data_IF_338739800511
#
_entry.id   IF_338739800511
#
_cell.length_a   1.000
_cell.length_b   1.000
_cell.length_c   1.000
_cell.angle_alpha   90.00
_cell.angle_beta   90.00
_cell.angle_gamma   90.00
#
_symmetry.space_group_name_H-M   'P 1'
#
loop_
_entity.id
_entity.type
_entity.pdbx_description
1 polymer ?
#
# COMPACT_ATOMS: atom_id res chain seq x y z
N UNK A 1 -37.90 1.18 -8.17
CA UNK A 1 -37.77 -0.21 -8.25
C UNK A 1 -37.89 -1.01 -6.70
N UNK A 2 -37.13 -0.30 -5.65
CA UNK A 2 -37.52 -0.70 -4.73
C UNK A 2 -38.85 -1.12 -3.78
N UNK A 3 -39.49 -0.60 -3.59
CA UNK A 3 -40.81 -0.32 -2.55
C UNK A 3 -41.97 -1.27 -3.50
N UNK A 4 -41.50 -2.53 -4.23
CA UNK A 4 -42.49 -3.27 -5.15
C UNK A 4 -42.53 -4.87 -4.02
N UNK A 5 -41.35 -4.56 -3.49
CA UNK A 5 -40.98 -6.13 -2.50
C UNK A 5 -41.04 -5.80 -1.20
N UNK A 6 -41.70 -6.97 -0.45
CA UNK A 6 -42.47 -7.28 0.95
C UNK A 6 -41.43 -6.95 1.71
N UNK A 7 -41.41 -6.36 3.08
CA UNK A 7 -40.18 -6.52 4.09
C UNK A 7 -39.92 -8.46 4.14
N UNK A 8 -40.95 -9.55 3.71
CA UNK A 8 -40.56 -10.47 4.08
C UNK A 8 -39.56 -11.43 3.23
N UNK A 9 -39.94 -10.79 1.99
CA UNK A 9 -39.05 -10.93 0.41
C UNK A 9 -37.70 -10.36 0.70
N UNK A 10 -37.20 -8.74 1.20
CA UNK A 10 -36.23 -8.58 0.86
C UNK A 10 -35.52 -9.62 2.45
N UNK A 11 -36.34 -9.92 3.63
CA UNK A 11 -35.16 -10.52 4.66
C UNK A 11 -34.66 -11.98 4.01
N UNK A 12 -35.93 -12.17 2.86
CA UNK A 12 -35.46 -13.97 2.53
C UNK A 12 -34.25 -13.63 1.52
N UNK A 13 -34.56 -12.74 0.94
CA UNK A 13 -33.49 -12.15 -0.03
C UNK A 13 -32.25 -12.15 0.55
N UNK A 14 -31.87 -11.11 1.85
CA UNK A 14 -30.85 -10.94 2.11
C UNK A 14 -29.99 -12.57 3.43
N UNK A 15 -31.09 -13.03 3.53
CA UNK A 15 -30.56 -14.67 4.25
C UNK A 15 -29.94 -15.42 3.34
N UNK A 16 -30.68 -15.31 1.93
CA UNK A 16 -29.83 -16.45 0.97
C UNK A 16 -28.73 -15.76 0.46
N UNK A 17 -28.40 -14.80 0.82
CA UNK A 17 -27.07 -14.10 -0.04
C UNK A 17 -25.88 -14.42 1.42
N UNK A 18 -26.46 -14.05 2.53
CA UNK A 18 -25.43 -14.33 3.81
C UNK A 18 -25.32 -15.49 3.79
N UNK A 19 -26.15 -16.94 4.24
CA UNK A 19 -26.00 -18.11 4.24
C UNK A 19 -25.08 -18.30 2.98
N UNK A 20 -25.10 -18.08 1.79
CA UNK A 20 -24.00 -18.06 0.49
C UNK A 20 -22.83 -17.91 1.21
N UNK A 21 -22.78 -16.51 1.68
CA UNK A 21 -21.33 -16.10 2.43
C UNK A 21 -20.88 -16.49 3.27
N UNK A 22 -21.28 -17.19 3.83
CA UNK A 22 -20.97 -17.88 5.67
C UNK A 22 -21.03 -19.30 5.20
N UNK A 23 -21.19 -19.76 3.70
CA UNK A 23 -21.41 -21.20 3.28
C UNK A 23 -19.54 -21.37 2.84
N UNK A 24 -19.48 -20.24 2.31
CA UNK A 24 -18.03 -19.77 1.50
C UNK A 24 -17.01 -19.71 2.53
N UNK A 25 -17.20 -19.11 3.28
CA UNK A 25 -16.16 -18.09 4.31
C UNK A 25 -16.19 -18.13 5.40
N UNK A 26 -16.84 -18.91 6.28
CA UNK A 26 -17.09 -19.00 7.51
C UNK A 26 -15.83 -19.83 8.20
N UNK A 27 -15.31 -19.02 9.02
CA UNK A 27 -14.29 -20.06 10.49
C UNK A 27 -14.81 -20.21 11.77
N UNK A 28 -14.84 -21.87 11.57
CA UNK A 28 -15.27 -21.83 12.68
C UNK A 28 -14.48 -22.58 14.05
N UNK A 29 -14.25 -21.87 15.16
CA UNK A 29 -13.79 -22.34 15.92
C UNK A 29 -14.17 -23.10 17.68
N UNK A 30 -13.78 -24.35 17.30
CA UNK A 30 -13.86 -24.82 18.71
C UNK A 30 -13.49 -23.98 20.02
N UNK A 31 -14.37 -23.41 20.89
CA UNK A 31 -13.86 -23.47 22.23
C UNK A 31 -14.58 -23.41 22.88
N UNK A 32 -14.49 -23.06 24.36
CA UNK A 32 -15.55 -23.41 25.45
C UNK A 32 -16.21 -21.93 25.58
N UNK A 33 -15.82 -21.11 25.07
CA UNK A 33 -15.66 -19.80 25.17
C UNK A 33 -16.56 -19.62 23.49
N UNK A 34 -17.65 -18.76 23.28
CA UNK A 34 -18.88 -17.86 22.52
C UNK A 34 -18.08 -16.87 21.88
N UNK A 35 -17.35 -16.24 22.86
CA UNK A 35 -16.85 -14.60 22.10
C UNK A 35 -15.80 -14.72 21.28
N UNK A 36 -14.69 -15.87 20.92
CA UNK A 36 -14.01 -15.62 20.17
C UNK A 36 -14.76 -15.86 18.35
N UNK A 37 -15.78 -16.92 18.96
CA UNK A 37 -16.73 -17.43 17.08
C UNK A 37 -17.22 -16.19 16.53
N UNK A 38 -17.76 -14.91 18.00
CA UNK A 38 -18.52 -13.84 17.43
C UNK A 38 -17.85 -13.03 17.09
N UNK A 39 -16.80 -12.73 17.55
CA UNK A 39 -15.56 -11.47 17.13
C UNK A 39 -15.24 -12.28 15.77
N UNK A 40 -14.89 -13.26 15.31
CA UNK A 40 -13.83 -13.62 14.35
C UNK A 40 -15.44 -13.40 13.07
N UNK A 41 -16.46 -13.77 13.39
CA UNK A 41 -17.56 -13.48 12.50
C UNK A 41 -18.23 -12.12 12.35
N UNK A 42 -17.95 -11.48 13.54
CA UNK A 42 -17.89 -9.79 13.32
C UNK A 42 -16.87 -9.23 12.25
N UNK A 43 -15.88 -9.22 12.55
CA UNK A 43 -14.53 -8.94 11.62
C UNK A 43 -15.05 -9.82 10.13
N UNK A 44 -15.80 -10.35 9.98
CA UNK A 44 -15.75 -11.03 8.55
C UNK A 44 -17.35 -10.47 7.85
N UNK A 45 -17.60 -9.95 9.07
CA UNK A 45 -19.23 -9.70 7.87
C UNK A 45 -18.87 -8.08 7.74
N UNK A 46 -17.89 -7.44 8.66
CA UNK A 46 -17.42 -6.11 8.51
C UNK A 46 -16.67 -6.01 7.47
N UNK A 47 -15.87 -7.28 7.10
CA UNK A 47 -14.82 -7.23 5.81
C UNK A 47 -16.00 -7.49 4.45
N UNK A 48 -16.59 -8.08 4.63
CA UNK A 48 -17.30 -8.74 3.45
C UNK A 48 -18.81 -6.96 2.89
N UNK A 49 -18.62 -5.98 4.25
CA UNK A 49 -19.59 -4.72 3.82
C UNK A 49 -18.58 -4.04 3.57
N UNK A 50 -17.51 -3.87 3.44
CA UNK A 50 -16.87 -2.54 3.39
C UNK A 50 -16.35 -2.52 2.02
N UNK A 51 -16.60 -3.62 1.05
CA UNK A 51 -16.25 -3.26 -0.15
C UNK A 51 -17.11 -3.99 -1.51
N UNK A 52 -16.87 -2.81 -2.47
CA UNK A 52 -17.45 -2.61 -3.88
C UNK A 52 -16.74 -3.93 -4.50
N UNK A 53 -17.58 -5.25 -4.95
CA UNK A 53 -16.91 -6.48 -5.08
C UNK A 53 -16.52 -5.88 -7.15
N UNK A 54 -17.46 -5.43 -7.51
CA UNK A 54 -17.34 -5.28 -9.03
C UNK A 54 -16.89 -3.87 -9.75
N UNK A 55 -16.93 -3.42 -8.87
CA UNK A 55 -16.33 -1.71 -9.26
C UNK A 55 -15.12 -1.14 -8.66
N UNK A 56 -14.29 -1.22 -9.87
CA UNK A 56 -12.83 -1.12 -9.88
C UNK A 56 -12.31 0.28 -10.19
N UNK A 57 -13.53 1.61 -9.90
CA UNK A 57 -13.50 2.79 -9.76
C UNK A 57 -12.73 3.13 -8.55
N UNK A 58 -13.24 2.62 -6.93
CA UNK A 58 -13.24 2.67 -5.70
C UNK A 58 -12.50 1.82 -5.17
N UNK A 59 -11.62 2.23 -4.12
CA UNK A 59 -10.81 1.06 -3.22
C UNK A 59 -12.17 1.27 -1.78
N UNK A 60 -10.95 1.12 -0.62
CA UNK A 60 -11.91 0.52 0.10
C UNK A 60 -11.57 1.99 1.12
N UNK A 61 -12.18 2.89 1.57
CA UNK A 61 -12.34 3.92 2.47
C UNK A 61 -12.05 3.59 4.14
N UNK A 62 -10.90 3.60 4.10
CA UNK A 62 -10.52 3.75 5.83
C UNK A 62 -11.79 3.46 7.34
N UNK A 63 -13.09 3.82 7.33
CA UNK A 63 -13.73 3.95 7.89
C UNK A 63 -14.88 2.93 7.13
N UNK A 64 -14.59 2.45 6.47
CA UNK A 64 -15.67 1.03 5.18
C UNK A 64 -16.99 2.36 5.16
N UNK A 65 -18.25 1.65 5.62
CA UNK A 65 -19.86 2.44 5.74
C UNK A 65 -19.80 2.68 6.32
N UNK A 66 -19.08 3.01 7.90
CA UNK A 66 -19.73 3.07 9.19
C UNK A 66 -19.59 4.34 9.61
N UNK A 67 -18.69 4.80 9.08
CA UNK A 67 -18.60 6.25 9.55
C UNK A 67 -18.21 7.18 8.11
N UNK A 68 -17.88 8.51 8.44
CA UNK A 68 -17.73 9.56 7.48
C UNK A 68 -15.97 9.92 7.55
N UNK A 69 -15.57 9.28 8.65
CA UNK A 69 -14.14 9.83 8.98
C UNK A 69 -13.45 9.23 7.59
N UNK A 70 -11.86 10.09 7.04
CA UNK A 70 -11.43 10.17 5.79
C UNK A 70 -11.80 10.00 4.42
N UNK A 71 -13.24 10.32 4.68
CA UNK A 71 -14.27 11.07 2.92
C UNK A 71 -14.57 9.84 2.45
N UNK A 72 -14.26 8.41 2.43
CA UNK A 72 -13.83 7.58 1.97
C UNK A 72 -13.24 7.10 1.50
N UNK A 73 -11.94 7.59 1.46
CA UNK A 73 -11.23 7.44 0.60
C UNK A 73 -10.24 6.47 1.11
N UNK A 74 -8.98 5.80 0.42
CA UNK A 74 -8.27 4.60 0.77
C UNK A 74 -7.23 4.95 0.94
N UNK A 75 -6.57 4.09 1.89
CA UNK A 75 -4.78 4.26 2.42
C UNK A 75 -4.35 2.86 1.89
N UNK A 76 -3.02 2.68 2.41
CA UNK A 76 -2.19 1.41 2.31
C UNK A 76 -2.75 0.35 3.14
N UNK A 77 -3.71 0.40 4.27
CA UNK A 77 -3.73 -0.45 4.86
C UNK A 77 -5.22 -1.48 4.31
N UNK A 78 -5.64 -1.27 2.86
CA UNK A 78 -6.27 -2.05 2.06
C UNK A 78 -5.27 -3.12 1.39
N UNK A 79 -4.21 -2.66 0.96
CA UNK A 79 -3.30 -3.30 0.60
C UNK A 79 -2.30 -4.18 1.70
N UNK A 80 -2.32 -4.02 2.68
CA UNK A 80 -1.08 -4.90 3.49
C UNK A 80 -2.20 -5.33 4.52
N UNK A 81 -3.38 -4.79 4.91
CA UNK A 81 -4.29 -5.49 6.31
C UNK A 81 -5.21 -6.31 5.87
N UNK A 82 -6.13 -5.58 4.57
CA UNK A 82 -7.41 -6.16 4.63
C UNK A 82 -7.32 -7.00 3.86
N UNK A 83 -6.59 -6.69 1.91
CA UNK A 83 -6.14 -7.34 1.12
C UNK A 83 -6.09 -8.79 1.52
N UNK A 84 -4.72 -9.19 1.66
CA UNK A 84 -5.06 -11.13 2.49
C UNK A 84 -5.75 -11.51 2.45
N UNK A 85 -7.26 -10.82 3.22
CA UNK A 85 -8.60 -12.17 3.56
C UNK A 85 -8.90 -11.88 2.07
N UNK A 86 -9.31 -11.11 1.22
CA UNK A 86 -9.73 -10.78 -0.47
C UNK A 86 -9.00 -11.80 -1.03
N UNK A 87 -7.79 -11.65 -1.16
CA UNK A 87 -6.80 -12.71 -1.93
C UNK A 87 -7.16 -14.26 -1.73
N UNK A 88 -7.34 -14.24 -0.22
CA UNK A 88 -7.49 -15.96 -0.42
C UNK A 88 -9.16 -16.46 -0.43
N UNK A 89 -10.31 -15.93 0.23
CA UNK A 89 -11.51 -15.60 0.06
C UNK A 89 -12.41 -15.41 -1.20
N UNK A 90 -11.64 -14.30 -1.86
CA UNK A 90 -12.32 -14.08 -3.07
C UNK A 90 -11.36 -13.57 -4.19
N UNK A 91 -10.55 -14.36 -4.59
CA UNK A 91 -9.35 -13.49 -5.42
C UNK A 91 -9.73 -12.51 -6.50
N UNK A 92 -11.03 -12.52 -6.68
CA UNK A 92 -12.00 -11.82 -7.79
C UNK A 92 -11.81 -10.28 -7.09
N UNK A 93 -12.48 -10.19 -5.90
CA UNK A 93 -12.37 -9.15 -5.09
C UNK A 93 -11.13 -8.40 -4.98
N UNK A 94 -10.14 -9.04 -4.74
CA UNK A 94 -8.65 -8.86 -4.32
C UNK A 94 -7.90 -7.71 -6.30
N UNK A 95 -8.56 -8.75 -7.23
CA UNK A 95 -8.10 -8.14 -8.74
C UNK A 95 -8.78 -6.87 -8.56
N UNK A 96 -10.49 -6.94 -8.36
CA UNK A 96 -10.85 -5.70 -8.72
C UNK A 96 -10.05 -4.46 -7.52
N UNK A 97 -9.57 -4.48 -6.60
CA UNK A 97 -8.89 -3.69 -6.02
C UNK A 97 -7.43 -3.07 -6.93
N UNK A 98 -6.65 -3.91 -6.77
CA UNK A 98 -5.65 -3.77 -7.75
C UNK A 98 -6.25 -2.92 -9.02
N UNK A 99 -6.87 -3.69 -9.72
CA UNK A 99 -7.24 -2.83 -10.82
C UNK A 99 -7.38 -1.31 -10.36
N UNK A 100 -8.21 -0.76 -9.02
CA UNK A 100 -8.28 0.51 -8.69
C UNK A 100 -7.10 1.65 -8.58
N UNK A 101 -5.94 0.39 -8.29
CA UNK A 101 -4.46 1.17 -8.02
C UNK A 101 -4.27 0.99 -9.51
N UNK A 102 -4.01 0.55 -10.58
CA UNK A 102 -4.03 0.61 -11.57
C UNK A 102 -4.42 1.73 -12.57
N UNK A 103 -5.66 2.32 -12.10
CA UNK A 103 -6.66 3.05 -12.59
C UNK A 103 -6.04 4.50 -12.22
N UNK A 104 -5.30 4.50 -10.94
CA UNK A 104 -4.73 5.58 -10.04
C UNK A 104 -3.47 6.02 -10.91
N UNK A 105 -2.73 5.02 -11.28
CA UNK A 105 -1.08 5.09 -11.90
C UNK A 105 -0.92 6.09 -12.82
N UNK A 106 -2.22 6.90 -13.61
CA UNK A 106 -1.99 7.92 -13.73
C UNK A 106 -1.70 9.51 -12.82
N UNK A 107 -2.47 9.29 -11.62
CA UNK A 107 -2.09 9.77 -10.21
C UNK A 107 -0.90 9.96 -9.85
N UNK A 108 -0.66 8.72 -10.21
CA UNK A 108 0.76 8.10 -9.59
C UNK A 108 1.78 9.13 -10.35
N UNK A 109 1.89 9.02 -10.92
CA UNK A 109 2.70 9.36 -12.58
C UNK A 109 2.57 11.17 -11.86
N UNK A 110 1.91 11.88 -12.41
CA UNK A 110 1.89 13.12 -11.62
C UNK A 110 2.00 13.85 -10.56
N UNK A 111 2.08 12.30 -9.51
CA UNK A 111 2.65 12.83 -8.44
C UNK A 111 4.00 12.75 -7.93
N UNK A 112 4.72 11.82 -8.89
CA UNK A 112 6.20 11.88 -9.37
C UNK A 112 6.70 12.86 -9.44
N UNK A 113 6.31 13.16 -10.82
CA UNK A 113 7.01 14.73 -11.48
C UNK A 113 6.28 15.73 -10.70
N UNK A 114 5.55 16.50 -9.80
CA UNK A 114 5.54 16.95 -9.23
C UNK A 114 6.53 17.06 -8.13
N UNK A 115 6.90 16.01 -7.39
CA UNK A 115 7.88 15.98 -6.32
C UNK A 115 9.33 15.77 -7.17
N UNK A 116 9.38 16.00 -8.40
CA UNK A 116 10.85 15.97 -9.15
C UNK A 116 11.40 14.15 -9.38
N UNK A 117 10.51 13.57 -9.35
CA UNK A 117 10.76 12.44 -9.31
C UNK A 117 10.47 11.35 -10.56
N UNK A 118 11.05 10.26 -11.06
CA UNK A 118 10.50 9.33 -12.17
C UNK A 118 9.40 8.67 -11.86
N UNK A 119 8.91 8.04 -12.80
CA UNK A 119 8.27 6.67 -12.64
C UNK A 119 6.61 7.60 -11.96
N UNK A 120 6.29 6.68 -10.73
CA UNK A 120 4.75 6.58 -10.59
C UNK A 120 4.90 6.46 -8.94
N UNK A 121 4.92 7.48 -7.91
CA UNK A 121 4.23 7.35 -6.60
C UNK A 121 3.12 7.44 -6.57
N UNK A 122 2.24 6.58 -5.80
CA UNK A 122 1.50 6.30 -5.42
C UNK A 122 0.97 7.56 -4.22
N UNK A 123 -0.59 7.70 -4.19
CA UNK A 123 -0.39 8.66 -2.69
C UNK A 123 -0.80 8.00 -1.73
N UNK A 124 -0.66 8.58 -0.45
CA UNK A 124 -0.97 8.16 0.89
C UNK A 124 -2.33 8.28 0.86
N UNK A 125 -3.17 8.86 0.47
CA UNK A 125 -4.59 8.80 0.10
C UNK A 125 -4.76 9.41 -0.97
N UNK A 126 -5.46 8.26 -1.17
CA UNK A 126 -6.48 8.10 -2.84
C UNK A 126 -8.03 8.07 -2.92
N UNK A 127 -8.51 9.21 -3.65
CA UNK A 127 -10.05 9.20 -3.99
C UNK A 127 -10.37 8.52 -4.92
N UNK A 128 -10.03 9.56 -6.57
CA UNK A 128 -10.69 8.62 -7.28
C UNK A 128 -9.39 8.68 -8.30
N UNK A 129 -10.11 7.95 -9.54
CA UNK A 129 -8.92 7.53 -10.74
C UNK A 129 -8.12 7.70 -10.91
N UNK A 130 -8.57 9.42 -11.27
CA UNK A 130 -7.73 10.46 -12.05
C UNK A 130 -6.87 11.40 -11.07
N UNK A 131 -7.12 11.15 -9.53
CA UNK A 131 -6.46 11.96 -8.94
C UNK A 131 -5.07 11.63 -8.12
N UNK A 132 -4.29 12.76 -7.85
CA UNK A 132 -2.73 12.17 -7.68
C UNK A 132 -3.33 12.33 -5.87
N UNK A 133 -2.18 13.01 -4.92
CA UNK A 133 -2.41 12.88 -3.82
C UNK A 133 -3.45 13.81 -3.45
N UNK A 134 -4.59 13.13 -2.56
CA UNK A 134 -5.83 13.76 -2.36
C UNK A 134 -5.49 14.98 -0.41
N UNK A 135 -3.90 14.26 0.02
CA UNK A 135 -3.89 15.01 1.05
C UNK A 135 -3.93 16.24 1.72
N UNK A 136 -4.78 16.99 2.37
CA UNK A 136 -4.46 18.10 2.72
C UNK A 136 -3.35 18.60 3.11
N UNK A 137 -2.43 19.44 2.67
CA UNK A 137 -1.17 20.17 3.34
C UNK A 137 -1.38 20.52 4.38
N UNK A 138 -2.44 21.17 4.98
CA UNK A 138 -2.86 22.15 5.88
C UNK A 138 -4.17 21.26 6.14
N UNK A 139 -4.28 20.49 7.50
CA UNK A 139 -5.12 20.19 7.99
C UNK A 139 -5.87 20.72 8.72
N UNK A 140 -5.92 21.91 9.19
CA UNK A 140 -6.65 23.01 10.32
C UNK A 140 -5.65 24.27 10.86
N UNK A 141 -5.92 24.68 11.79
CA UNK A 141 -5.55 25.52 12.61
C UNK A 141 -5.07 25.24 14.09
N UNK A 142 -3.96 25.29 14.78
CA UNK A 142 -3.97 24.82 16.27
C UNK A 142 -4.58 26.27 16.76
N UNK A 143 -5.46 26.14 17.13
CA UNK A 143 -6.82 26.86 18.30
C UNK A 143 -6.08 28.01 19.30
N UNK A 144 -4.92 27.67 19.70
CA UNK A 144 -4.03 27.91 20.96
C UNK A 144 -2.79 29.33 20.63
N UNK A 145 -2.33 28.52 19.04
CA UNK A 145 -1.21 29.43 18.62
C UNK A 145 -1.55 30.50 17.58
N UNK A 146 -2.35 29.48 16.83
CA UNK A 146 -2.64 30.18 15.40
C UNK A 146 -2.34 29.62 14.15
N UNK A 147 -1.47 28.63 14.44
CA UNK A 147 -0.34 28.49 13.08
C UNK A 147 -1.26 27.03 12.47
N UNK A 148 -1.01 26.97 10.93
CA UNK A 148 -1.53 26.02 10.67
C UNK A 148 -1.20 24.40 10.76
N UNK A 149 -1.66 23.87 10.80
CA UNK A 149 -1.71 22.25 11.58
C UNK A 149 -1.13 21.47 9.63
N UNK A 150 0.37 20.93 10.19
CA UNK A 150 0.97 20.65 8.52
C UNK A 150 1.01 19.35 8.64
N UNK A 151 0.10 18.37 7.49
CA UNK A 151 0.24 17.33 7.30
C UNK A 151 1.35 16.81 6.49
N UNK A 152 1.90 15.57 6.75
CA UNK A 152 3.74 15.63 6.13
C UNK A 152 3.03 14.34 4.87
N UNK A 153 2.44 13.41 5.32
CA UNK A 153 2.36 11.63 5.14
C UNK A 153 1.72 12.03 3.84
N UNK A 154 1.04 13.02 2.85
CA UNK A 154 0.76 13.31 1.25
C UNK A 154 2.64 13.60 0.78
N UNK A 155 3.22 14.20 1.63
CA UNK A 155 4.19 14.31 0.96
C UNK A 155 5.65 13.14 0.85
N UNK A 156 6.16 12.80 2.35
CA UNK A 156 7.07 12.22 2.54
C UNK A 156 7.06 11.14 2.95
N UNK A 157 5.47 10.16 3.05
CA UNK A 157 5.12 9.00 3.81
C UNK A 157 5.29 8.38 2.35
N UNK A 158 6.33 7.75 1.41
CA UNK A 158 6.57 7.25 0.46
C UNK A 158 6.38 5.52 0.42
N UNK A 159 6.20 5.21 1.64
CA UNK A 159 5.81 3.31 1.18
C UNK A 159 5.00 2.86 0.45
N UNK A 160 3.77 2.95 0.53
CA UNK A 160 2.70 3.18 -0.40
C UNK A 160 2.66 2.60 -1.69
N UNK A 161 3.33 3.34 -2.25
CA UNK A 161 3.96 3.06 -3.46
C UNK A 161 4.85 1.61 -3.52
N UNK A 162 5.56 0.80 -2.31
CA UNK A 162 5.64 -0.34 -2.66
C UNK A 162 4.83 -1.79 -1.98
N UNK A 163 3.84 -0.96 -1.01
CA UNK A 163 2.69 -1.47 -0.32
C UNK A 163 1.89 -2.48 -1.50
N UNK A 164 1.60 -1.07 -2.45
CA UNK A 164 0.76 -1.89 -3.54
C UNK A 164 1.41 -2.96 -4.37
N UNK A 165 2.86 -2.98 -4.43
CA UNK A 165 3.64 -3.65 -5.55
C UNK A 165 3.65 -4.90 -4.46
N UNK A 166 3.38 -5.15 -3.54
CA UNK A 166 3.86 -6.25 -2.53
C UNK A 166 2.33 -7.07 -2.76
N UNK A 167 1.56 -6.14 -2.40
CA UNK A 167 -0.57 -6.93 -2.85
C UNK A 167 -0.30 -7.61 -4.11
N UNK A 168 0.79 -7.00 -4.98
CA UNK A 168 0.07 -6.92 -6.32
C UNK A 168 1.24 -8.32 -6.70
N UNK A 169 2.21 -8.80 -6.01
CA UNK A 169 2.98 -9.71 -6.48
C UNK A 169 2.50 -11.18 -5.41
N UNK A 170 2.11 -10.77 -4.43
CA UNK A 170 1.01 -11.37 -3.51
C UNK A 170 0.10 -11.95 -4.07
N UNK A 171 -1.10 -11.50 -4.76
CA UNK A 171 -1.99 -11.82 -5.97
C UNK A 171 -1.79 -12.62 -6.83
N UNK A 172 -0.51 -12.23 -7.71
CA UNK A 172 0.01 -12.94 -8.34
C UNK A 172 0.17 -14.33 -8.24
N UNK A 173 1.62 -14.28 -7.30
CA UNK A 173 1.51 -15.97 -6.75
C UNK A 173 0.33 -16.62 -6.32
N UNK A 174 -0.25 -16.07 -5.41
CA UNK A 174 -1.30 -17.13 -5.06
C UNK A 174 -2.36 -17.82 -6.10
N UNK A 175 -2.99 -16.65 -7.46
CA UNK A 175 -3.90 -16.72 -7.98
C UNK A 175 -3.19 -17.65 -9.42
N UNK A 176 -1.65 -17.33 -9.63
CA UNK A 176 -1.26 -17.38 -11.20
C UNK A 176 -2.00 -16.28 -12.07
N UNK A 177 -3.02 -15.41 -11.86
CA UNK A 177 -3.65 -14.52 -13.42
C UNK A 177 -2.47 -13.91 -13.82
N UNK A 178 -1.86 -14.15 -14.84
CA UNK A 178 -1.42 -13.69 -15.73
C UNK A 178 -1.94 -13.06 -16.71
N UNK A 179 -3.40 -12.81 -17.17
CA UNK A 179 -4.18 -11.85 -17.43
C UNK A 179 -4.09 -10.29 -16.90
N UNK A 180 -3.90 -10.48 -15.78
CA UNK A 180 -3.64 -9.32 -15.11
C UNK A 180 -2.52 -8.60 -15.48
N UNK A 181 -1.67 -9.91 -14.81
CA UNK A 181 -0.31 -9.27 -14.82
C UNK A 181 -0.13 -8.85 -16.25
N UNK A 182 -0.45 -9.50 -17.27
CA UNK A 182 0.29 -9.09 -19.06
C UNK A 182 -0.93 -7.60 -19.04
N UNK A 183 -1.80 -7.24 -18.54
CA UNK A 183 -2.37 -5.94 -18.77
C UNK A 183 -1.93 -4.84 -17.76
N UNK A 184 -1.85 -5.25 -16.58
CA UNK A 184 -1.91 -3.97 -15.49
C UNK A 184 -0.40 -4.45 -14.95
N UNK A 185 -0.15 -5.67 -14.21
CA UNK A 185 0.92 -5.92 -13.02
C UNK A 185 2.20 -5.54 -13.87
N UNK A 186 2.67 -5.73 -14.93
CA UNK A 186 4.06 -5.42 -15.43
C UNK A 186 4.17 -4.02 -16.19
N UNK A 187 3.35 -3.33 -15.83
CA UNK A 187 3.59 -1.88 -15.83
C UNK A 187 3.50 -0.98 -14.56
N UNK A 188 3.33 -1.68 -13.74
CA UNK A 188 2.63 -1.04 -11.95
C UNK A 188 4.25 -1.17 -11.66
N UNK A 189 4.66 -2.35 -11.82
CA UNK A 189 5.79 -2.49 -11.20
C UNK A 189 6.76 -2.20 -11.70
N UNK A 190 7.21 -1.85 -12.81
CA UNK A 190 8.17 -0.64 -13.64
C UNK A 190 8.05 0.01 -13.06
N UNK A 191 7.35 1.00 -13.22
CA UNK A 191 6.64 2.19 -12.69
C UNK A 191 7.06 2.64 -11.35
N UNK A 192 6.80 1.92 -10.57
CA UNK A 192 6.96 2.30 -9.03
C UNK A 192 8.52 1.91 -9.04
N UNK A 193 9.05 0.76 -9.86
CA UNK A 193 10.39 1.09 -9.37
C UNK A 193 11.19 1.97 -10.12
N UNK A 194 10.55 2.55 -11.06
CA UNK A 194 11.42 4.08 -11.65
C UNK A 194 11.33 5.16 -10.74
N UNK A 195 10.41 5.11 -9.25
CA UNK A 195 9.77 5.87 -8.89
C UNK A 195 11.33 5.76 -7.90
N UNK A 196 11.39 4.62 -7.01
CA UNK A 196 12.25 4.52 -5.99
C UNK A 196 13.74 4.55 -6.96
N UNK A 197 14.09 4.52 -8.19
CA UNK A 197 15.31 4.43 -8.75
C UNK A 197 15.73 6.41 -8.80
N UNK A 198 14.70 6.74 -9.03
CA UNK A 198 15.00 8.20 -9.13
C UNK A 198 15.03 8.98 -7.70
N UNK A 199 14.43 8.01 -6.68
CA UNK A 199 14.31 8.28 -5.39
C UNK A 199 15.74 8.77 -4.23
N UNK A 200 16.58 7.56 -4.35
CA UNK A 200 17.79 7.06 -4.04
C UNK A 200 18.76 7.88 -4.05
N UNK A 201 19.26 8.92 -2.91
CA UNK A 201 20.27 9.50 -2.56
C UNK A 201 21.72 8.52 -2.52
N UNK A 202 22.66 8.92 -3.12
CA UNK A 202 23.90 8.63 -3.04
C UNK A 202 24.45 9.44 -1.82
N UNK A 203 25.16 8.62 -1.10
CA UNK A 203 25.87 9.42 -0.21
C UNK A 203 27.09 9.21 -0.32
N UNK A 204 28.41 9.90 -0.53
CA UNK A 204 29.30 9.76 -0.74
C UNK A 204 30.29 9.40 0.37
N UNK A 205 30.26 9.94 1.92
CA UNK A 205 30.61 9.84 2.87
C UNK A 205 30.14 8.29 3.38
N UNK A 206 29.31 7.61 3.24
CA UNK A 206 28.95 6.19 3.38
C UNK A 206 28.97 5.16 1.63
N UNK A 207 29.38 5.75 1.24
CA UNK A 207 29.78 4.95 0.15
C UNK A 207 28.53 4.08 -0.30
N UNK A 208 27.38 4.48 -0.07
CA UNK A 208 26.25 3.81 -0.68
C UNK A 208 24.74 4.70 -0.79
N UNK A 209 23.81 4.13 -1.40
CA UNK A 209 22.30 5.13 -1.54
C UNK A 209 21.52 4.76 -0.02
N UNK A 210 20.96 6.12 -0.40
CA UNK A 210 19.39 5.88 1.31
C UNK A 210 18.83 6.73 0.79
N UNK A 211 17.59 5.86 2.06
CA UNK A 211 16.29 7.03 1.55
C UNK A 211 16.10 8.35 2.62
N UNK A 212 16.34 9.43 2.69
CA UNK A 212 16.49 10.29 3.96
C UNK A 212 14.85 10.78 3.69
N UNK A 213 14.71 11.94 4.46
CA UNK A 213 13.49 12.53 4.91
C UNK A 213 12.02 11.83 4.60
N UNK A 214 11.80 10.60 4.97
CA UNK A 214 10.54 10.27 5.07
C UNK A 214 10.17 10.12 6.44
N UNK A 215 8.52 9.91 6.94
CA UNK A 215 7.77 9.29 7.32
C UNK A 215 7.69 7.67 7.05
N UNK A 216 7.48 6.66 8.30
CA UNK A 216 7.59 5.67 8.10
C UNK A 216 5.93 4.95 8.64
N UNK A 217 5.96 3.69 8.59
CA UNK A 217 4.44 3.43 9.07
C UNK A 217 3.85 3.40 10.03
N UNK A 218 5.39 3.84 10.68
CA UNK A 218 4.92 4.69 12.32
C UNK A 218 4.73 6.19 12.06
N UNK A 219 3.67 6.92 11.96
CA UNK A 219 3.87 8.24 11.88
C UNK A 219 3.95 9.20 13.15
N UNK A 220 4.36 8.89 14.37
CA UNK A 220 5.18 9.37 15.39
C UNK A 220 6.32 10.03 14.56
N UNK A 221 6.92 9.69 14.00
CA UNK A 221 8.25 10.46 13.78
C UNK A 221 8.51 10.58 12.41
N UNK A 222 7.94 11.70 12.17
CA UNK A 222 8.45 12.55 11.29
C UNK A 222 10.20 13.02 10.49
N UNK A 223 10.14 13.11 9.41
CA UNK A 223 11.85 13.42 9.40
C UNK A 223 12.96 12.38 10.10
N UNK A 224 12.39 11.00 9.23
CA UNK A 224 13.67 10.32 9.46
C UNK A 224 14.68 9.36 8.44
N UNK A 225 15.44 9.46 8.92
CA UNK A 225 16.38 8.73 7.73
C UNK A 225 16.57 7.20 7.25
N UNK A 226 16.74 6.69 6.48
CA UNK A 226 16.51 5.03 6.53
C UNK A 226 15.72 4.30 7.18
N UNK A 227 14.23 4.07 6.93
CA UNK A 227 13.55 3.54 7.73
C UNK A 227 13.28 2.18 6.86
N UNK A 228 13.19 1.68 8.27
CA UNK A 228 13.42 0.21 7.88
C UNK A 228 12.52 -0.75 6.79
N UNK A 229 11.63 -0.22 7.17
CA UNK A 229 10.14 -0.71 6.70
C UNK A 229 10.48 -0.07 5.00
N UNK A 230 10.60 1.69 5.14
CA UNK A 230 10.46 1.90 3.48
C UNK A 230 11.77 1.39 2.80
N UNK A 231 12.77 1.24 3.36
CA UNK A 231 14.17 0.88 2.73
C UNK A 231 13.91 -0.77 2.13
N UNK A 232 13.30 -1.70 3.14
CA UNK A 232 13.38 -3.04 2.34
C UNK A 232 12.31 -3.32 1.67
N UNK A 233 10.83 -2.32 1.58
CA UNK A 233 10.00 -2.19 1.01
C UNK A 233 10.50 -1.51 -0.98
N UNK A 234 11.21 -0.67 -0.44
CA UNK A 234 11.56 0.02 -2.08
C UNK A 234 12.52 -1.34 -2.80
N UNK A 235 13.43 -1.96 -1.94
CA UNK A 235 14.63 -2.93 -2.50
C UNK A 235 13.90 -3.78 -3.00
N UNK A 236 12.86 -4.36 -2.46
CA UNK A 236 11.84 -5.35 -3.08
C UNK A 236 11.12 -5.12 -4.25
N UNK A 237 10.75 -3.70 -3.91
CA UNK A 237 10.56 -3.25 -5.32
C UNK A 237 10.80 -3.25 -6.22
N UNK A 238 12.11 -2.80 -6.23
CA UNK A 238 13.42 -2.80 -7.29
C UNK A 238 13.67 -4.20 -7.99
N UNK A 239 13.73 -4.98 -6.98
CA UNK A 239 14.23 -6.76 -7.30
C UNK A 239 13.12 -7.21 -8.21
N UNK A 240 11.93 -7.21 -7.59
CA UNK A 240 10.93 -7.42 -8.26
C UNK A 240 10.90 -7.13 -10.01
N UNK A 241 11.03 -5.57 -10.12
CA UNK A 241 10.97 -4.71 -11.18
C UNK A 241 12.49 -5.31 -12.02
N UNK A 242 13.37 -5.64 -11.57
CA UNK A 242 14.48 -6.24 -12.48
C UNK A 242 13.99 -8.06 -13.01
N UNK A 243 13.53 -8.46 -12.42
CA UNK A 243 12.88 -9.52 -12.59
C UNK A 243 12.01 -10.06 -13.66
N UNK A 244 11.04 -8.88 -13.23
CA UNK A 244 10.10 -8.65 -14.48
C UNK A 244 10.66 -8.23 -15.91
N UNK A 245 11.30 -7.15 -15.86
CA UNK A 245 12.18 -6.93 -16.75
C UNK A 245 13.17 -8.02 -17.83
N UNK A 246 13.64 -8.87 -17.14
CA UNK A 246 13.87 -9.93 -17.39
C UNK A 246 12.76 -10.43 -18.33
N UNK A 247 12.18 -10.98 -17.12
CA UNK A 247 10.99 -11.90 -17.99
C UNK A 247 10.22 -11.68 -19.42
N UNK A 248 9.80 -10.05 -19.06
CA UNK A 248 9.07 -9.98 -20.31
C UNK A 248 9.84 -9.97 -21.48
N UNK A 249 11.14 -9.35 -21.49
CA UNK A 249 12.38 -9.55 -22.34
C UNK A 249 12.07 -10.77 -23.44
N UNK A 250 12.31 -11.81 -22.27
CA UNK A 250 12.54 -13.10 -22.87
C UNK A 250 11.22 -13.61 -23.34
N UNK A 251 10.27 -13.94 -22.51
CA UNK A 251 8.79 -14.47 -22.90
C UNK A 251 7.78 -13.33 -23.61
N UNK A 252 7.34 -12.14 -23.60
CA UNK A 252 6.55 -11.21 -23.73
C UNK A 252 6.77 -9.86 -24.21
N UNK A 253 7.37 -10.05 -25.39
CA UNK A 253 7.79 -9.45 -26.44
C UNK A 253 6.71 -8.20 -27.14
N UNK A 254 5.82 -8.31 -26.49
CA UNK A 254 4.85 -7.33 -27.21
C UNK A 254 4.89 -6.35 -25.92
N UNK A 255 4.77 -6.80 -25.03
CA UNK A 255 4.55 -5.87 -23.63
C UNK A 255 6.20 -5.68 -23.30
N UNK A 256 6.94 -5.98 -23.37
CA UNK A 256 8.16 -5.42 -23.64
C UNK A 256 8.31 -4.23 -24.55
N UNK A 257 7.97 -4.45 -25.77
CA UNK A 257 8.23 -3.49 -26.96
C UNK A 257 6.57 -2.07 -26.80
N UNK A 258 6.14 -2.60 -25.65
CA UNK A 258 5.52 -1.37 -25.11
C UNK A 258 6.03 -0.50 -24.13
N UNK A 259 6.64 -1.10 -22.96
CA UNK A 259 7.55 -0.55 -22.37
C UNK A 259 8.38 0.12 -22.69
N UNK A 260 9.48 -0.61 -23.44
CA UNK A 260 10.48 0.13 -23.86
C UNK A 260 10.26 1.56 -25.28
N UNK A 261 9.06 1.39 -25.27
CA UNK A 261 8.82 3.14 -26.18
C UNK A 261 7.86 4.16 -25.08
N UNK A 262 7.60 3.60 -23.97
CA UNK A 262 7.66 4.53 -23.05
C UNK A 262 8.85 4.95 -22.34
N UNK A 263 9.96 4.34 -21.86
CA UNK A 263 11.25 4.73 -21.77
C UNK A 263 12.28 5.13 -22.73
N UNK A 264 11.99 5.00 -24.01
CA UNK A 264 12.41 6.02 -24.99
C UNK A 264 11.87 7.86 -24.79
N UNK A 265 10.69 7.66 -25.06
CA UNK A 265 10.19 8.80 -24.57
C UNK A 265 10.79 9.63 -23.68
N UNK A 266 11.38 8.95 -22.73
CA UNK A 266 12.37 9.69 -21.70
C UNK A 266 13.50 9.57 -21.86
N UNK A 267 14.19 9.28 -22.94
CA UNK A 267 15.46 9.21 -23.09
C UNK A 267 16.40 8.00 -22.12
N UNK A 268 15.88 6.79 -21.88
CA UNK A 268 16.17 6.00 -21.69
C UNK A 268 15.93 4.32 -22.02
N UNK A 269 16.03 3.43 -21.78
CA UNK A 269 16.04 1.99 -22.05
C UNK A 269 15.29 1.10 -20.74
N UNK A 270 14.81 0.27 -20.97
CA UNK A 270 14.51 -1.47 -20.13
C UNK A 270 15.69 -1.98 -19.52
N UNK A 271 16.86 -1.84 -20.34
CA UNK A 271 17.95 -2.49 -20.01
C UNK A 271 19.07 -1.62 -19.44
N UNK A 272 19.31 -0.24 -19.01
CA UNK A 272 19.52 0.74 -19.05
C UNK A 272 18.62 0.61 -17.27
N UNK A 273 17.64 0.52 -17.17
CA UNK A 273 16.79 0.75 -16.16
C UNK A 273 17.10 -0.79 -14.80
N UNK A 274 16.66 -1.75 -15.62
CA UNK A 274 17.56 -3.43 -15.12
C UNK A 274 18.92 -2.94 -14.39
N UNK A 275 19.60 -2.49 -14.76
CA UNK A 275 20.99 -2.15 -14.68
C UNK A 275 21.40 -1.67 -13.62
N UNK A 276 20.89 -0.36 -13.63
CA UNK A 276 20.67 0.57 -12.66
C UNK A 276 19.61 0.22 -11.03
N UNK A 277 19.07 -0.28 -11.86
CA UNK A 277 18.25 -1.46 -10.26
C UNK A 277 18.89 -2.02 -9.88
N UNK A 278 20.16 -3.31 -10.33
CA UNK A 278 20.69 -4.21 -9.76
C UNK A 278 21.56 -3.64 -8.93
N UNK A 279 22.36 -2.12 -9.32
CA UNK A 279 23.68 -1.31 -8.73
C UNK A 279 22.99 -0.86 -7.88
N UNK A 280 22.01 -0.19 -7.61
CA UNK A 280 21.58 0.15 -6.47
C UNK A 280 20.63 -0.25 -5.46
N UNK A 281 20.43 -1.16 -5.68
CA UNK A 281 19.74 -2.42 -4.78
C UNK A 281 20.66 -3.01 -3.65
N UNK A 282 21.94 -3.09 -4.80
CA UNK A 282 23.39 -3.52 -3.99
C UNK A 282 24.41 -2.56 -3.20
N UNK A 283 23.83 -1.58 -3.27
CA UNK A 283 24.38 -0.54 -2.85
C UNK A 283 23.83 0.42 -1.40
N UNK A 284 21.95 -0.21 -1.38
CA UNK A 284 21.32 0.69 -0.72
C UNK A 284 21.41 -0.16 0.57
N UNK A 285 21.12 1.10 1.38
CA UNK A 285 21.59 0.49 3.23
C UNK A 285 20.32 0.18 3.39
N UNK A 286 20.38 -0.82 3.93
CA UNK A 286 19.15 -1.82 4.64
C UNK A 286 19.79 -2.14 6.12
N UNK A 287 19.20 -1.23 7.50
CA UNK A 287 18.97 -1.77 8.58
C UNK A 287 19.15 -2.83 8.57
N UNK A 288 20.21 -3.47 9.56
CA UNK A 288 20.36 -4.59 10.23
C UNK A 288 19.86 -4.78 11.57
N UNK A 289 19.60 -6.06 11.96
CA UNK A 289 19.31 -6.34 13.52
C UNK A 289 21.25 -5.84 14.31
N UNK A 290 20.70 -5.11 15.40
CA UNK A 290 21.66 -5.00 16.32
C UNK A 290 22.32 -5.59 17.19
N UNK A 291 23.38 -6.17 17.05
CA UNK A 291 24.33 -7.10 17.90
C UNK A 291 23.90 -7.64 19.39
N UNK A 292 23.29 -6.28 19.79
CA UNK A 292 22.90 -6.29 21.38
C UNK A 292 21.92 -7.24 21.73
N UNK A 293 20.59 -6.87 20.94
CA UNK A 293 19.13 -6.46 21.31
C UNK A 293 18.63 -8.15 20.34
N UNK A 294 19.34 -7.78 18.71
CA UNK A 294 18.83 -8.20 18.23
C UNK A 294 17.33 -8.00 17.34
N UNK A 295 16.86 -6.85 17.50
CA UNK A 295 16.28 -5.43 16.87
C UNK A 295 16.23 -5.12 15.70
N UNK A 296 16.25 -4.59 14.85
CA UNK A 296 16.48 -3.74 13.89
C UNK A 296 15.71 -2.47 13.87
N UNK A 297 16.98 -1.56 14.31
CA UNK A 297 16.46 0.02 14.37
C UNK A 297 15.38 0.27 13.32
N UNK A 298 14.33 0.73 13.58
CA UNK A 298 12.78 1.50 12.38
C UNK A 298 13.88 2.66 11.95
N UNK A 299 14.56 3.08 12.47
CA UNK A 299 15.39 4.52 11.30
C UNK A 299 16.74 4.65 11.92
N UNK A 300 17.22 5.63 11.21
CA UNK A 300 18.57 5.94 12.06
C UNK A 300 18.52 6.62 13.53
N UNK A 301 19.20 6.03 14.37
CA UNK A 301 19.31 6.90 15.54
C UNK A 301 18.12 6.44 16.50
N UNK A 302 17.52 5.03 16.26
CA UNK A 302 16.22 4.59 16.70
C UNK A 302 16.30 4.98 18.14
N UNK A 303 17.52 4.31 18.45
CA UNK A 303 17.84 3.80 19.98
C UNK A 303 18.22 4.91 20.72
N UNK A 304 18.72 6.27 19.74
CA UNK A 304 18.81 7.28 20.90
C UNK A 304 17.65 8.08 20.58
N UNK A 305 16.26 7.97 20.34
CA UNK A 305 15.53 8.73 20.52
C UNK A 305 14.24 8.74 21.53
N UNK A 306 13.86 9.83 22.11
CA UNK A 306 13.42 9.63 23.24
C UNK A 306 12.13 8.70 22.90
N UNK A 307 11.56 8.73 21.63
CA UNK A 307 10.23 7.67 21.07
C UNK A 307 9.86 6.75 22.29
N UNK A 308 10.99 5.58 22.14
CA UNK A 308 11.40 4.64 23.15
C UNK A 308 10.88 4.62 24.51
N UNK A 309 11.01 5.79 24.99
CA UNK A 309 10.48 6.05 26.44
C UNK A 309 8.97 5.99 26.07
N UNK A 310 8.66 7.35 25.15
CA UNK A 310 6.86 7.44 24.95
C UNK A 310 6.07 6.04 24.36
N UNK A 311 6.83 5.21 24.23
CA UNK A 311 6.09 3.84 23.41
C UNK A 311 6.02 2.99 24.73
N UNK A 312 6.58 3.22 26.02
CA UNK A 312 6.40 2.60 27.43
C UNK A 312 5.17 3.18 28.16
N UNK A 313 5.52 4.39 27.73
CA UNK A 313 3.91 5.42 28.67
C UNK A 313 2.73 5.57 27.74
N UNK A 314 2.93 5.04 26.57
CA UNK A 314 1.20 4.75 25.95
C UNK A 314 0.62 3.92 26.72
N UNK A 315 1.49 2.57 26.62
CA UNK A 315 0.88 1.46 27.46
C UNK A 315 0.23 1.99 28.78
N UNK A 316 0.81 2.88 28.90
CA UNK A 316 0.34 3.51 30.79
C UNK A 316 -1.27 4.39 30.21
N UNK A 317 -1.16 4.98 29.28
CA UNK A 317 -2.32 6.03 28.79
C UNK A 317 -3.55 5.19 28.31
N UNK A 318 -3.18 4.10 27.51
CA UNK A 318 -4.89 3.74 27.28
C UNK A 318 -5.43 2.79 28.56
N UNK A 319 -5.69 3.84 29.51
CA UNK A 319 -6.70 3.15 30.35
C UNK A 319 -8.02 3.22 29.69
N UNK A 320 -9.13 2.19 29.76
CA UNK A 320 -10.43 2.12 29.65
C UNK A 320 -11.19 2.95 29.63
N UNK A 321 -11.31 4.05 29.81
CA UNK A 321 -11.66 5.24 29.90
C UNK A 321 -11.09 6.72 28.92
N UNK A 322 -10.54 6.45 28.07
CA UNK A 322 -10.63 7.41 27.13
C UNK A 322 -11.78 6.88 25.71
#
# INVERSE_FOLDING_TARGET
>A
MLFRSGYRTLLQESREVWEAIWKKQDIVIDSREDDAQVAVRFALYHLQIMVRKEDNRVGIGAKALSGEGYKGHSFWDTETFIFPYFQMAEPEVARTLLEFRYKGLYGARKKAKENGYKGAMYPWEAAWISDGEVTPYITGVNVHTGEPLICLTGVIEQHITSDIIFALWQYYTATGDQDFMDRYGYEMIIETARFWNSRLEWIEENNRYEIRDVIGPDEYKEHVDNNAYTNYMAHENMRLAAQVIACIRDEKKDIYGKMQKLMQEEGTSLEQLEEELKDKMKKLYLPQPDEKTGIIPQFDGYFRSEERRVGKECRSRWSPYH
#
